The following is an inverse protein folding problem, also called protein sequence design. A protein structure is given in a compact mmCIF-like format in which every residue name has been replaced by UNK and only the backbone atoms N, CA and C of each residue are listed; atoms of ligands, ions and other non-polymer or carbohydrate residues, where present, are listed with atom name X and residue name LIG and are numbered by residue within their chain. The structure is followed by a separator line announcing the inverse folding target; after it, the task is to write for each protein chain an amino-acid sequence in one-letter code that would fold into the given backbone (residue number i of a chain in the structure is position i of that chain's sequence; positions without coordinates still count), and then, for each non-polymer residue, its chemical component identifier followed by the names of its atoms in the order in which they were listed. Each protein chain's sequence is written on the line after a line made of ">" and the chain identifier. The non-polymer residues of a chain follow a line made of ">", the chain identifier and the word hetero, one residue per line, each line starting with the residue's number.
data_IF_051509154701
#
_entry.id   IF_051509154701
#
_cell.length_a   1.000
_cell.length_b   1.000
_cell.length_c   1.000
_cell.angle_alpha   90.00
_cell.angle_beta   90.00
_cell.angle_gamma   90.00
#
_symmetry.space_group_name_H-M   'P 1'
#
loop_
_entity.id
_entity.type
_entity.pdbx_description
1 polymer ?
#
# COMPACT_ATOMS: atom_id res chain seq x y z
N UNK A 1 -7.44 11.90 1.61
CA UNK A 1 -6.45 11.87 2.33
C UNK A 1 -5.58 12.39 3.34
N UNK A 2 -5.25 12.27 4.42
CA UNK A 2 -4.45 13.87 5.23
C UNK A 2 -3.15 13.68 4.66
N UNK A 3 -2.97 14.94 4.63
CA UNK A 3 -1.65 15.39 4.09
C UNK A 3 -0.41 15.36 4.72
N UNK A 4 -0.96 15.48 5.89
CA UNK A 4 1.28 15.12 6.46
C UNK A 4 0.83 13.31 6.60
N UNK A 5 0.30 12.76 6.37
CA UNK A 5 0.34 11.28 6.48
C UNK A 5 0.42 10.21 4.97
N UNK A 6 -0.68 10.80 4.84
CA UNK A 6 -1.01 10.41 3.03
C UNK A 6 -2.00 9.46 2.90
N UNK A 7 -2.36 8.85 4.68
CA UNK A 7 -3.62 8.20 4.76
C UNK A 7 -4.59 8.54 4.18
N UNK A 8 -5.91 7.52 4.78
CA UNK A 8 -7.15 7.69 4.50
C UNK A 8 -7.19 8.77 5.50
N UNK A 9 -8.10 10.26 5.26
CA UNK A 9 -8.76 10.79 5.89
C UNK A 9 -10.60 10.16 6.64
N UNK A 10 -10.12 10.14 7.62
CA UNK A 10 -11.55 8.92 8.42
C UNK A 10 -12.85 9.98 8.06
N UNK A 11 -12.47 11.56 8.38
CA UNK A 11 -13.62 12.73 8.54
C UNK A 11 -13.96 12.03 7.12
N UNK A 12 -13.41 12.55 5.93
CA UNK A 12 -13.57 12.06 4.77
C UNK A 12 -14.65 10.60 4.10
N UNK A 13 -14.11 10.02 4.78
CA UNK A 13 -14.63 8.52 4.72
C UNK A 13 -15.73 8.67 5.09
N UNK A 14 -16.44 9.00 6.77
CA UNK A 14 -17.59 8.95 7.23
C UNK A 14 -18.43 9.84 5.77
N UNK A 15 -17.97 10.82 5.49
CA UNK A 15 -19.26 11.82 4.44
C UNK A 15 -19.42 11.11 3.27
N UNK A 16 -18.95 10.14 2.67
CA UNK A 16 -18.71 8.82 0.97
C UNK A 16 -19.27 7.65 1.58
N UNK A 17 -19.62 7.48 2.87
CA UNK A 17 -20.28 6.12 3.15
C UNK A 17 -22.00 6.49 2.85
N UNK A 18 -22.30 5.57 2.00
CA UNK A 18 -24.01 5.45 1.28
C UNK A 18 -24.49 4.26 1.76
N UNK A 19 -25.73 3.84 1.99
CA UNK A 19 -26.56 2.66 1.62
C UNK A 19 -25.68 1.29 0.75
N UNK A 20 -24.95 2.11 0.00
CA UNK A 20 -23.99 1.02 -0.95
C UNK A 20 -23.17 0.68 -0.61
N UNK A 21 -22.08 1.23 0.55
CA UNK A 21 -21.00 0.80 1.00
C UNK A 21 -21.17 -0.16 1.91
N UNK A 22 -20.08 -1.04 1.54
CA UNK A 22 -20.13 -2.71 1.67
C UNK A 22 -18.72 -2.83 3.27
N UNK A 23 -17.80 -2.73 2.80
CA UNK A 23 -16.29 -2.24 3.24
C UNK A 23 -15.62 -1.21 2.98
N UNK A 24 -14.51 -1.02 3.83
CA UNK A 24 -13.52 0.25 3.86
C UNK A 24 -12.03 -0.84 3.41
N UNK A 25 -11.31 0.01 2.26
CA UNK A 25 -9.88 -0.86 2.75
C UNK A 25 -9.01 0.35 2.82
N UNK A 26 -8.56 0.54 3.88
CA UNK A 26 -7.34 1.26 3.89
C UNK A 26 -5.84 0.89 3.74
N UNK A 27 -5.40 1.66 3.36
CA UNK A 27 -3.96 1.47 2.51
C UNK A 27 -3.17 1.82 3.55
N UNK A 28 -2.15 1.26 4.32
CA UNK A 28 -1.15 1.34 5.08
C UNK A 28 0.30 2.10 4.05
N UNK A 29 -0.31 3.65 3.81
CA UNK A 29 0.71 4.03 2.33
C UNK A 29 1.98 4.42 3.24
N UNK A 30 3.28 3.59 2.65
CA UNK A 30 4.69 4.26 3.00
C UNK A 30 4.71 3.26 3.73
N UNK A 31 4.32 2.55 4.46
CA UNK A 31 4.89 1.68 5.67
C UNK A 31 4.02 2.25 7.28
N UNK A 32 3.21 3.74 6.89
CA UNK A 32 2.62 3.68 8.09
C UNK A 32 1.18 3.56 8.20
N UNK A 33 1.10 2.84 9.73
CA UNK A 33 -0.46 2.85 9.72
C UNK A 33 -1.87 3.84 9.99
N UNK A 34 -2.43 3.45 9.15
CA UNK A 34 -3.75 4.33 9.05
C UNK A 34 -4.26 4.36 10.93
N UNK A 35 -4.68 5.36 11.24
CA UNK A 35 -5.62 5.90 11.97
C UNK A 35 -6.59 5.05 12.22
N UNK A 36 -6.27 3.49 12.85
CA UNK A 36 -7.75 2.74 13.39
C UNK A 36 -8.83 2.70 13.94
N UNK A 37 -8.39 3.51 15.15
CA UNK A 37 -9.44 3.83 16.22
C UNK A 37 -10.72 4.44 15.62
N UNK A 38 -10.83 5.64 15.03
CA UNK A 38 -11.35 5.96 14.33
C UNK A 38 -12.43 5.26 13.34
N UNK A 39 -11.58 4.60 12.59
CA UNK A 39 -11.99 4.04 11.66
C UNK A 39 -12.51 2.66 11.76
N UNK A 40 -12.16 1.88 12.39
CA UNK A 40 -13.19 0.73 13.39
C UNK A 40 -14.56 0.70 14.10
N UNK A 41 -14.49 2.58 14.52
CA UNK A 41 -15.28 2.56 14.94
C UNK A 41 -16.60 3.07 14.23
N UNK A 42 -15.98 3.74 13.14
CA UNK A 42 -17.15 3.96 11.96
C UNK A 42 -17.62 2.88 11.31
N UNK A 43 -16.41 1.78 11.16
CA UNK A 43 -17.01 0.71 10.34
C UNK A 43 -17.95 -0.18 11.10
N UNK A 44 -17.82 -0.05 12.26
CA UNK A 44 -18.63 -0.94 13.28
C UNK A 44 -20.12 -0.04 13.39
N UNK A 45 -20.46 1.32 13.55
CA UNK A 45 -21.30 2.08 13.50
C UNK A 45 -22.87 1.63 11.95
N UNK A 46 -21.87 1.78 10.81
CA UNK A 46 -22.27 0.97 9.01
C UNK A 46 -22.27 -0.44 9.07
N UNK A 47 -21.94 -1.36 10.14
CA UNK A 47 -21.84 -2.56 9.69
C UNK A 47 -21.04 -2.67 8.41
N UNK A 48 -19.94 -2.27 8.63
CA UNK A 48 -18.96 -2.49 7.36
C UNK A 48 -17.93 -3.76 7.67
N UNK A 49 -17.16 -3.89 6.62
CA UNK A 49 -15.96 -5.03 6.52
C UNK A 49 -15.13 -4.06 6.75
N UNK A 50 -13.75 -4.35 7.55
CA UNK A 50 -12.48 -3.55 7.29
C UNK A 50 -11.49 -4.11 6.61
N UNK A 51 -11.40 -4.45 5.33
CA UNK A 51 -9.52 -5.11 4.45
C UNK A 51 -8.25 -4.28 4.70
N UNK A 52 -7.86 -4.43 5.28
CA UNK A 52 -6.31 -3.94 5.80
C UNK A 52 -5.54 -3.91 4.11
N UNK A 53 -5.24 -3.03 3.50
CA UNK A 53 -3.86 -2.82 2.46
C UNK A 53 -2.87 -2.92 3.35
N UNK A 54 -2.04 -3.87 3.81
CA UNK A 54 -0.65 -3.42 4.35
C UNK A 54 0.63 -4.09 2.96
N UNK A 55 -0.17 -3.84 2.21
CA UNK A 55 0.96 -4.17 0.72
C UNK A 55 1.91 -3.23 0.97
N UNK A 56 2.61 -2.11 1.89
CA UNK A 56 3.09 -1.60 2.18
C UNK A 56 3.55 -1.25 3.36
N UNK A 57 3.28 -2.13 4.61
CA UNK A 57 3.06 -1.66 5.59
C UNK A 57 3.57 -3.27 6.11
N UNK A 58 4.83 -3.48 6.54
CA UNK A 58 5.53 -4.96 7.67
C UNK A 58 5.45 -4.48 8.82
N UNK A 59 5.55 -5.50 9.85
CA UNK A 59 5.48 -5.21 11.08
C UNK A 59 5.73 -3.75 11.37
N UNK A 60 4.74 -2.79 11.41
CA UNK A 60 4.52 -1.78 12.04
C UNK A 60 3.35 -2.04 13.24
N UNK A 61 3.24 -0.65 13.92
CA UNK A 61 2.44 -1.03 15.08
C UNK A 61 1.72 0.05 14.83
N UNK A 62 -0.01 -0.27 15.62
CA UNK A 62 -0.56 0.87 15.62
C UNK A 62 -1.26 0.52 17.26
N UNK A 63 -0.69 1.83 17.91
CA UNK A 63 -0.61 1.54 19.42
C UNK A 63 -0.81 0.18 20.18
N UNK A 64 0.64 -0.68 19.77
CA UNK A 64 1.26 -1.56 19.92
C UNK A 64 0.66 -2.94 19.82
N UNK A 65 -0.33 -2.51 18.36
CA UNK A 65 -0.93 -4.21 17.54
C UNK A 65 -0.46 -3.95 16.48
N UNK A 66 0.14 -4.85 15.81
CA UNK A 66 0.54 -5.10 14.60
C UNK A 66 -0.58 -4.83 13.69
N UNK A 67 -0.30 -4.08 12.68
CA UNK A 67 -1.18 -3.97 10.96
C UNK A 67 -1.75 -5.39 10.52
N UNK A 68 -2.35 -5.49 10.08
CA UNK A 68 -2.52 -6.77 9.64
C UNK A 68 -3.78 -7.43 10.58
N UNK A 69 -3.52 -6.98 11.55
CA UNK A 69 -4.55 -7.96 12.68
C UNK A 69 -5.88 -6.82 13.53
N UNK A 70 -5.97 -6.14 12.94
CA UNK A 70 -7.20 -5.00 13.62
C UNK A 70 -8.13 -5.18 13.17
N UNK A 71 -8.32 -4.88 10.75
CA UNK A 71 -9.75 -5.38 10.20
C UNK A 71 -9.77 -6.49 10.67
N UNK A 72 -10.89 -6.53 9.75
CA UNK A 72 -11.61 -8.25 9.80
C UNK A 72 -10.61 -9.26 8.92
N UNK A 73 -9.90 -8.79 7.74
CA UNK A 73 -8.95 -9.23 6.88
C UNK A 73 -7.70 -8.10 6.66
N UNK A 74 -7.14 -9.18 6.11
CA UNK A 74 -5.24 -8.37 5.82
C UNK A 74 -5.06 -8.69 4.71
N UNK A 75 -4.08 -7.78 3.39
CA UNK A 75 -3.71 -8.03 2.36
C UNK A 75 -1.85 -8.14 2.37
N UNK A 76 -0.91 -8.89 2.17
CA UNK A 76 0.25 -8.35 2.46
C UNK A 76 0.71 -8.47 0.54
N UNK A 77 1.79 -7.73 0.46
CA UNK A 77 2.34 -8.00 -1.05
C UNK A 77 3.87 -8.56 -1.29
N UNK A 78 4.03 -9.50 -1.71
CA UNK A 78 5.25 -9.95 -1.96
C UNK A 78 6.06 -9.51 -3.02
N UNK A 79 5.36 -8.76 -3.61
CA UNK A 79 5.85 -8.42 -4.97
C UNK A 79 7.96 -7.52 -4.57
N UNK A 80 8.26 -7.76 -5.81
CA UNK A 80 10.02 -7.70 -5.64
C UNK A 80 10.89 -6.26 -4.87
N UNK A 81 10.10 -5.06 -4.84
CA UNK A 81 10.23 -4.12 -4.16
C UNK A 81 9.69 -3.89 -3.30
N UNK A 82 8.54 -4.90 -2.47
CA UNK A 82 8.12 -4.93 -0.57
C UNK A 82 9.20 -5.29 -0.04
N UNK A 83 8.77 -5.23 1.32
CA UNK A 83 9.75 -5.16 2.28
C UNK A 83 10.39 -6.58 2.12
N UNK A 84 9.67 -7.47 2.10
CA UNK A 84 10.34 -9.47 1.49
C UNK A 84 9.49 -9.35 0.26
N UNK A 85 9.93 -10.89 -0.70
CA UNK A 85 9.63 -10.82 -1.72
C UNK A 85 9.29 -12.52 -2.01
N UNK A 86 8.69 -13.11 -2.94
CA UNK A 86 8.51 -14.39 -2.84
C UNK A 86 9.52 -14.87 -4.52
N UNK A 87 10.23 -13.55 -5.02
CA UNK A 87 11.28 -13.58 -5.86
C UNK A 87 10.61 -13.15 -7.25
N UNK A 88 9.33 -12.57 -7.73
CA UNK A 88 8.66 -11.55 -8.23
C UNK A 88 7.28 -11.22 -7.88
N UNK A 89 6.43 -11.82 -8.32
CA UNK A 89 5.10 -11.38 -7.68
C UNK A 89 4.58 -12.62 -6.54
N UNK A 90 3.62 -11.97 -5.52
CA UNK A 90 3.26 -12.69 -4.79
C UNK A 90 2.40 -11.89 -3.67
N UNK A 91 1.66 -12.67 -3.04
CA UNK A 91 1.18 -12.06 -1.55
C UNK A 91 0.39 -12.59 -0.58
N UNK A 92 -0.26 -12.49 0.55
CA UNK A 92 -0.94 -13.09 1.61
C UNK A 92 -2.14 -12.44 2.16
N UNK A 93 -3.19 -13.30 2.20
CA UNK A 93 -4.12 -12.69 3.18
C UNK A 93 -4.46 -13.19 4.43
N UNK A 94 -4.66 -12.21 5.54
CA UNK A 94 -5.06 -13.15 6.40
C UNK A 94 -6.26 -12.73 6.78
N UNK A 95 -7.22 -13.30 7.86
CA UNK A 95 -8.37 -13.59 8.43
C UNK A 95 -8.47 -14.17 9.78
N UNK A 96 -9.04 -13.43 10.68
CA UNK A 96 -8.96 -14.27 12.16
C UNK A 96 -10.46 -15.12 11.52
N UNK A 97 -11.56 -14.60 11.31
CA UNK A 97 -12.62 -15.16 10.83
C UNK A 97 -12.57 -16.67 9.48
N UNK A 98 -12.73 -17.40 10.38
CA UNK A 98 -12.86 -18.98 9.70
C UNK A 98 -13.73 -19.42 8.30
N UNK A 99 -14.64 -18.56 8.16
CA UNK A 99 -15.71 -17.94 7.04
C UNK A 99 -15.36 -17.26 6.20
N UNK A 100 -14.90 -16.47 6.86
CA UNK A 100 -13.95 -14.97 5.71
C UNK A 100 -12.74 -16.11 5.03
N UNK A 101 -11.81 -16.87 5.60
CA UNK A 101 -10.51 -17.27 5.52
C UNK A 101 -10.73 -18.48 4.11
N UNK A 102 -11.93 -19.47 4.86
CA UNK A 102 -12.51 -20.17 4.19
C UNK A 102 -13.44 -19.50 2.30
N UNK A 103 -13.99 -18.64 2.85
CA UNK A 103 -14.14 -17.49 1.55
C UNK A 103 -13.29 -17.23 0.37
N UNK A 104 -12.33 -16.44 0.86
CA UNK A 104 -10.87 -15.89 0.19
C UNK A 104 -10.27 -17.55 -0.19
N UNK A 105 -10.15 -17.97 0.76
CA UNK A 105 -8.91 -19.35 -0.16
C UNK A 105 -10.30 -20.20 -0.98
N UNK A 106 -11.37 -20.16 -0.90
CA UNK A 106 -12.00 -21.05 -1.88
C UNK A 106 -11.91 -19.79 -3.21
N UNK A 107 -11.96 -18.59 -3.06
CA UNK A 107 -12.26 -17.66 -4.12
C UNK A 107 -10.83 -17.54 -4.79
N UNK A 108 -9.51 -18.35 -4.18
CA UNK A 108 -8.20 -17.99 -4.60
C UNK A 108 -7.90 -18.85 -5.26
N UNK A 109 -9.03 -20.34 -5.07
CA UNK A 109 -8.52 -21.55 -5.95
C UNK A 109 -9.36 -22.47 -6.15
N UNK A 110 -10.07 -22.05 -7.49
CA UNK A 110 -11.06 -21.88 -8.40
C UNK A 110 -12.01 -22.29 -7.52
N UNK A 111 -12.43 -22.23 -6.66
CA UNK A 111 -13.94 -21.97 -6.17
C UNK A 111 -14.09 -23.61 -5.59
N UNK A 112 -13.41 -24.24 -5.72
CA UNK A 112 -13.36 -25.74 -4.69
C UNK A 112 -13.86 -25.98 -3.64
N UNK A 113 -15.16 -26.63 -3.77
CA UNK A 113 -15.92 -26.98 -2.50
C UNK A 113 -15.27 -27.37 -0.97
N UNK A 114 -14.42 -28.65 -1.42
CA UNK A 114 -13.67 -29.12 -0.17
C UNK A 114 -12.63 -28.23 0.26
N UNK A 115 -12.55 -27.12 0.05
CA UNK A 115 -11.31 -25.92 0.34
C UNK A 115 -12.32 -25.52 2.09
N UNK A 116 -11.40 -25.56 3.21
CA UNK A 116 -11.54 -24.85 4.23
C UNK A 116 -10.66 -23.69 4.75
N UNK A 117 -10.44 -23.06 5.94
CA UNK A 117 -9.38 -22.32 6.30
C UNK A 117 -8.28 -23.16 7.07
N UNK A 118 -8.66 -24.50 7.06
CA UNK A 118 -7.69 -25.21 7.93
C UNK A 118 -6.21 -25.53 6.85
N UNK A 119 -5.06 -25.52 7.50
CA UNK A 119 -3.87 -25.98 6.48
C UNK A 119 -4.35 -27.83 5.41
N UNK A 120 -4.32 -27.53 4.54
CA UNK A 120 -3.99 -28.93 3.83
C UNK A 120 -4.01 -28.92 2.33
N UNK A 121 -3.99 -29.37 1.59
CA UNK A 121 -4.20 -29.71 -0.10
C UNK A 121 -4.59 -28.31 -0.71
N UNK A 122 -4.57 -28.09 -1.95
CA UNK A 122 -5.48 -27.24 -2.19
C UNK A 122 -6.36 -27.60 -3.83
N UNK A 123 -5.69 -28.93 -3.81
CA UNK A 123 -6.70 -29.81 -4.80
C UNK A 123 -8.13 -30.96 -4.36
N UNK A 124 -8.51 -31.30 -4.82
CA UNK A 124 -9.36 -32.43 -4.72
C UNK A 124 -9.03 -33.96 -4.35
N UNK A 125 -9.24 -34.44 -3.35
CA UNK A 125 -8.65 -35.68 -3.05
C UNK A 125 -9.06 -36.35 -4.37
N UNK A 126 -8.34 -36.98 -4.34
CA UNK A 126 -7.43 -38.04 -5.33
C UNK A 126 -8.88 -39.18 -5.87
N UNK A 127 -9.08 -39.74 -4.75
CA UNK A 127 -10.40 -40.80 -4.63
C UNK A 127 -11.72 -40.07 -5.16
N UNK A 128 -11.84 -38.52 -4.90
CA UNK A 128 -12.90 -38.28 -5.21
C UNK A 128 -12.62 -37.28 -6.66
N UNK A 129 -11.92 -37.02 -7.09
CA UNK A 129 -11.34 -36.70 -8.18
C UNK A 129 -11.64 -37.27 -9.58
N UNK A 130 -11.88 -38.57 -9.37
CA UNK A 130 -12.33 -39.40 -9.98
C UNK A 130 -13.69 -40.20 -10.51
N UNK A 131 -14.34 -39.38 -9.28
CA UNK A 131 -16.19 -39.97 -9.64
C UNK A 131 -16.45 -39.05 -10.32
N UNK A 132 -17.33 -39.13 -11.22
CA UNK A 132 -18.17 -38.32 -12.08
C UNK A 132 -19.11 -37.60 -11.45
N UNK A 133 -19.46 -38.21 -10.58
CA UNK A 133 -20.92 -37.32 -9.68
C UNK A 133 -20.34 -36.40 -8.38
N UNK A 134 -18.86 -36.55 -8.30
CA UNK A 134 -18.08 -35.10 -7.58
C UNK A 134 -18.67 -34.52 -8.33
N UNK A 135 -19.41 -33.10 -7.36
CA UNK A 135 -19.55 -31.43 -7.52
C UNK A 135 -18.10 -30.72 -7.11
N UNK A 136 -17.79 -30.51 -7.65
CA UNK A 136 -16.16 -29.73 -7.07
C UNK A 136 -16.28 -28.31 -6.93
N UNK A 137 -17.07 -27.90 -7.45
CA UNK A 137 -16.90 -26.07 -7.70
C UNK A 137 -18.70 -25.53 -6.75
N UNK A 138 -18.56 -25.17 -5.60
CA UNK A 138 -19.87 -24.10 -5.34
C UNK A 138 -19.86 -22.88 -5.22
N UNK A 139 -18.80 -22.10 -5.83
CA UNK A 139 -18.92 -20.78 -6.56
C UNK A 139 -17.29 -20.57 -7.29
N UNK A 140 -17.69 -19.22 -7.61
CA UNK A 140 -16.66 -19.09 -8.88
C UNK A 140 -15.20 -18.79 -8.03
N UNK A 141 -14.18 -18.98 -8.32
CA UNK A 141 -12.90 -18.82 -7.87
C UNK A 141 -11.82 -18.71 -9.13
N UNK A 142 -10.72 -17.95 -9.12
CA UNK A 142 -9.43 -17.63 -9.70
C UNK A 142 -8.69 -18.23 -9.99
N UNK A 143 -7.30 -18.68 -10.03
CA UNK A 143 -6.23 -19.38 -9.46
C UNK A 143 -5.01 -18.18 -9.16
N UNK A 144 -4.87 -18.29 -7.97
CA UNK A 144 -4.04 -17.20 -7.42
C UNK A 144 -3.01 -18.25 -6.42
N UNK A 145 -3.22 -19.17 -7.07
CA UNK A 145 -2.33 -20.41 -6.18
C UNK A 145 -0.66 -19.69 -6.17
N UNK A 146 0.05 -19.47 -5.22
CA UNK A 146 1.74 -19.21 -5.25
C UNK A 146 2.00 -21.10 -5.62
N UNK A 147 3.33 -20.86 -6.10
CA UNK A 147 4.20 -21.70 -6.10
C UNK A 147 4.78 -22.76 -5.18
N UNK A 148 5.11 -23.56 -4.93
CA UNK A 148 6.36 -23.77 -3.68
C UNK A 148 7.32 -23.47 -3.95
N UNK A 149 8.11 -23.37 -4.61
CA UNK A 149 9.41 -22.45 -5.05
C UNK A 149 9.18 -20.97 -4.56
N UNK A 150 7.98 -20.28 -4.89
CA UNK A 150 8.04 -18.94 -4.58
C UNK A 150 7.58 -18.78 -3.21
N UNK A 151 6.93 -20.05 -2.26
CA UNK A 151 6.59 -20.21 -1.01
C UNK A 151 7.57 -20.26 0.10
N UNK A 152 8.85 -20.81 -0.76
CA UNK A 152 9.97 -21.41 -0.18
C UNK A 152 10.91 -20.12 0.11
N UNK A 153 10.85 -19.80 -0.88
CA UNK A 153 11.41 -18.49 -1.10
C UNK A 153 10.40 -17.30 -0.09
N UNK A 154 9.33 -17.20 -0.07
CA UNK A 154 8.91 -16.21 0.76
C UNK A 154 9.08 -16.98 2.30
N UNK A 155 9.36 -17.85 2.87
CA UNK A 155 9.61 -18.42 3.77
C UNK A 155 10.86 -18.05 4.44
N UNK A 156 11.79 -18.34 3.42
CA UNK A 156 12.90 -17.34 3.52
C UNK A 156 13.38 -16.21 3.66
N UNK A 157 12.69 -15.28 3.02
CA UNK A 157 12.21 -13.70 3.38
C UNK A 157 11.76 -13.54 4.71
N UNK A 158 11.30 -14.18 5.00
CA UNK A 158 9.95 -14.29 6.24
C UNK A 158 11.11 -14.29 7.62
N UNK A 159 12.03 -15.31 7.79
CA UNK A 159 12.89 -15.81 8.70
C UNK A 159 13.38 -14.06 9.18
N UNK A 160 13.39 -13.41 7.99
CA UNK A 160 14.91 -11.81 7.88
C UNK A 160 13.68 -10.73 7.82
N UNK A 161 12.48 -10.93 8.16
CA UNK A 161 12.04 -9.70 7.95
C UNK A 161 12.44 -8.34 9.28
N UNK A 162 12.73 -9.05 10.25
CA UNK A 162 13.20 -8.05 11.02
C UNK A 162 14.38 -7.39 10.85
N UNK A 163 14.66 -8.28 9.87
CA UNK A 163 16.37 -7.52 9.61
C UNK A 163 16.15 -6.76 8.55
N UNK A 164 15.05 -7.01 7.30
CA UNK A 164 14.55 -6.29 6.23
C UNK A 164 13.92 -5.43 6.95
N UNK A 165 12.98 -5.08 7.64
CA UNK A 165 12.37 -3.68 8.02
C UNK A 165 13.08 -3.22 8.87
N UNK A 166 14.20 -3.33 9.46
CA UNK A 166 15.14 -2.81 10.64
C UNK A 166 16.22 -1.74 9.30
N UNK A 167 16.65 -2.32 8.58
CA UNK A 167 17.42 -1.93 7.15
C UNK A 167 16.39 -0.65 6.55
N UNK A 168 14.92 -1.00 6.43
CA UNK A 168 14.38 0.30 5.87
C UNK A 168 14.31 1.43 6.68
N UNK A 169 14.19 1.13 8.12
CA UNK A 169 13.92 2.09 9.00
C UNK A 169 15.68 2.55 9.50
N UNK A 170 16.50 2.07 9.39
CA UNK A 170 17.98 2.44 9.23
C UNK A 170 18.11 3.83 7.92
N UNK A 171 17.65 3.95 6.70
CA UNK A 171 18.21 4.00 5.92
C UNK A 171 17.32 5.50 6.05
N UNK A 172 16.31 5.18 6.64
CA UNK A 172 14.98 6.29 6.58
C UNK A 172 15.46 7.51 7.59
N UNK A 173 16.31 6.76 8.65
CA UNK A 173 16.72 7.39 9.93
C UNK A 173 17.97 8.32 9.23
N UNK A 174 18.93 7.53 8.29
CA UNK A 174 19.97 8.36 7.86
C UNK A 174 19.33 9.37 6.86
N UNK A 175 18.52 10.03 6.22
CA UNK A 175 17.67 11.00 5.37
C UNK A 175 17.28 11.38 6.65
N UNK A 176 16.79 11.38 7.25
CA UNK A 176 16.09 12.65 8.51
C UNK A 176 17.18 12.90 9.26
N UNK A 177 18.54 12.52 9.72
CA UNK A 177 19.17 12.66 10.30
C UNK A 177 19.97 13.67 9.89
N UNK A 178 20.33 13.70 7.92
CA UNK A 178 20.36 15.09 7.09
C UNK A 178 19.78 15.93 7.40
N UNK A 179 18.20 15.73 7.36
CA UNK A 179 17.57 17.29 7.01
C UNK A 179 17.71 17.84 8.54
N UNK A 180 17.74 17.13 9.77
CA UNK A 180 18.17 17.58 11.04
C UNK A 180 19.17 18.57 11.11
N UNK A 181 20.17 17.71 10.71
CA UNK A 181 21.71 18.19 10.68
C UNK A 181 21.62 19.70 10.09
N UNK A 182 21.55 19.70 8.68
CA UNK A 182 21.53 20.81 7.36
C UNK A 182 20.81 22.25 8.20
N UNK A 183 19.86 21.52 9.06
CA UNK A 183 18.72 22.66 9.37
C UNK A 183 17.58 23.19 8.24
N UNK A 184 17.24 21.38 7.57
CA UNK A 184 16.49 22.16 6.47
C UNK A 184 15.13 22.06 6.50
N UNK A 185 14.46 23.51 6.66
CA UNK A 185 13.06 23.72 6.76
C UNK A 185 12.02 23.50 6.12
N UNK A 186 12.51 23.30 4.48
CA UNK A 186 11.61 23.01 3.30
C UNK A 186 11.43 21.49 2.80
N UNK A 187 12.55 20.99 3.53
CA UNK A 187 12.07 19.53 2.95
C UNK A 187 11.03 18.60 3.97
N UNK A 188 9.95 18.90 4.19
CA UNK A 188 9.14 18.24 5.09
C UNK A 188 9.51 17.10 5.26
N UNK A 189 9.62 16.15 6.72
CA UNK A 189 9.74 14.91 6.99
C UNK A 189 8.36 14.35 6.94
N UNK A 190 8.18 12.76 6.79
CA UNK A 190 6.62 12.42 6.90
C UNK A 190 6.35 12.33 8.77
N UNK A 191 5.20 12.59 8.65
CA UNK A 191 4.57 12.88 10.19
C UNK A 191 4.35 11.60 10.93
N UNK A 192 5.04 10.74 11.94
CA UNK A 192 4.66 9.57 12.49
C UNK A 192 4.08 9.79 13.85
N UNK A 193 2.12 9.70 13.84
CA UNK A 193 1.68 10.12 14.92
C UNK A 193 2.07 8.98 16.28
N UNK A 194 1.73 9.53 17.53
CA UNK A 194 2.33 8.88 18.57
C UNK A 194 1.78 7.18 18.89
N UNK A 195 2.25 6.49 19.36
CA UNK A 195 1.76 5.34 19.48
C UNK A 195 1.95 4.75 18.11
N UNK A 196 1.88 4.94 16.88
CA UNK A 196 2.45 4.35 15.67
C UNK A 196 3.76 4.24 15.43
N UNK A 197 4.13 3.15 14.71
CA UNK A 197 5.56 2.95 14.26
C UNK A 197 5.44 2.69 12.61
N UNK A 198 6.49 3.49 11.59
CA UNK A 198 7.04 3.28 10.54
C UNK A 198 7.63 2.50 9.46
N UNK A 199 7.57 1.45 9.22
CA UNK A 199 8.31 0.49 8.29
C UNK A 199 8.74 0.99 7.15
N UNK A 200 8.67 2.31 6.66
CA UNK A 200 9.16 3.11 5.50
C UNK A 200 9.42 1.80 4.23
N UNK A 201 8.64 1.63 4.02
CA UNK A 201 8.41 1.39 2.31
C UNK A 201 9.13 1.99 1.68
N UNK A 202 9.29 3.73 1.76
CA UNK A 202 9.55 4.50 1.00
C UNK A 202 9.77 5.77 1.99
N UNK A 203 11.01 6.36 2.32
CA UNK A 203 10.78 8.06 3.23
C UNK A 203 9.74 8.98 2.02
N UNK A 204 9.19 9.36 2.49
CA UNK A 204 8.37 10.28 1.87
C UNK A 204 8.35 11.64 2.41
N UNK A 205 8.76 12.46 1.90
CA UNK A 205 9.12 14.07 2.39
C UNK A 205 8.13 15.19 1.29
N UNK A 206 7.48 15.97 2.18
CA UNK A 206 6.98 17.19 1.35
C UNK A 206 7.87 18.45 1.12
N UNK A 207 8.27 18.44 -0.33
CA UNK A 207 8.86 19.87 -0.70
C UNK A 207 8.33 21.09 -0.46
N UNK A 208 8.52 22.26 0.68
CA UNK A 208 8.07 23.60 0.68
C UNK A 208 8.66 24.61 -0.59
N UNK A 209 7.78 24.11 -1.93
CA UNK A 209 8.43 24.88 -3.25
C UNK A 209 8.37 26.45 -3.22
N UNK A 210 7.59 26.65 -2.13
CA UNK A 210 7.27 28.73 -1.61
C UNK A 210 8.51 28.97 -0.70
N UNK A 211 8.88 27.93 0.46
CA UNK A 211 10.47 28.70 1.01
C UNK A 211 11.53 28.39 0.56
N UNK A 212 11.82 27.17 -0.71
CA UNK A 212 12.80 26.39 -1.41
C UNK A 212 12.89 27.59 -2.30
N UNK A 213 11.89 28.27 -3.18
CA UNK A 213 12.22 29.06 -4.44
C UNK A 213 12.09 28.07 -6.04
N UNK A 214 12.13 26.80 -5.57
CA UNK A 214 12.27 25.64 -6.64
C UNK A 214 11.40 24.76 -6.84
N UNK A 215 11.19 24.67 -8.09
CA UNK A 215 10.11 23.20 -8.24
C UNK A 215 10.40 22.06 -7.97
N UNK A 216 9.97 20.99 -7.13
CA UNK A 216 10.39 19.75 -7.31
C UNK A 216 11.06 19.02 -8.43
N UNK A 217 11.12 19.42 -9.62
CA UNK A 217 12.08 18.38 -10.89
C UNK A 217 13.01 19.66 -11.00
N UNK A 218 13.13 20.82 -9.89
CA UNK A 218 14.68 21.13 -10.46
C UNK A 218 14.98 20.41 -9.32
N UNK A 219 14.87 20.42 -8.04
CA UNK A 219 15.64 19.55 -6.61
C UNK A 219 15.56 18.25 -7.36
N UNK A 220 15.02 18.14 -7.84
CA UNK A 220 15.16 16.52 -8.02
C UNK A 220 16.32 16.31 -9.36
N UNK A 221 16.48 16.86 -10.34
CA UNK A 221 17.32 17.22 -10.77
C UNK A 221 18.96 17.35 -9.92
N UNK A 222 19.09 18.73 -9.64
CA UNK A 222 20.39 19.19 -8.71
C UNK A 222 20.84 17.53 -7.61
N UNK A 223 19.49 16.73 -7.10
CA UNK A 223 19.65 15.78 -6.18
C UNK A 223 20.54 14.83 -7.24
N UNK A 224 20.03 14.15 -8.18
CA UNK A 224 20.89 12.91 -9.52
C UNK A 224 22.43 13.82 -9.44
N UNK A 225 22.29 15.18 -9.71
CA UNK A 225 23.44 15.81 -10.00
C UNK A 225 24.57 15.50 -9.20
N UNK A 226 24.26 15.91 -7.99
CA UNK A 226 25.18 15.34 -6.90
C UNK A 226 25.02 14.02 -6.38
N UNK A 227 24.43 13.18 -7.18
CA UNK A 227 24.76 11.95 -6.80
C UNK A 227 24.36 11.10 -6.69
N UNK A 228 23.02 11.14 -6.27
CA UNK A 228 21.96 10.54 -5.56
C UNK A 228 21.00 10.00 -6.39
N UNK A 229 20.47 9.02 -6.25
CA UNK A 229 19.60 7.70 -6.65
C UNK A 229 18.45 7.46 -6.13
N UNK A 230 17.70 7.11 -6.91
CA UNK A 230 16.23 6.63 -5.97
C UNK A 230 15.37 8.21 -5.56
N UNK A 231 15.13 9.13 -6.11
CA UNK A 231 13.93 9.82 -6.13
C UNK A 231 12.91 10.00 -6.78
N UNK A 232 11.89 9.59 -6.35
CA UNK A 232 10.90 9.37 -7.12
C UNK A 232 9.84 10.72 -6.47
N UNK A 233 8.81 10.87 -7.63
CA UNK A 233 7.47 12.05 -7.05
C UNK A 233 6.52 11.19 -7.52
N UNK A 234 5.30 11.65 -6.90
CA UNK A 234 4.16 10.93 -6.51
C UNK A 234 3.71 10.22 -7.83
N UNK A 235 2.93 9.01 -7.80
CA UNK A 235 2.44 8.60 -9.36
C UNK A 235 0.94 9.41 -9.27
N UNK A 236 0.64 8.93 -10.62
CA UNK A 236 -0.56 10.20 -11.10
C UNK A 236 -1.89 9.15 -10.34
N UNK A 237 -2.72 10.11 -9.76
CA UNK A 237 -3.60 10.13 -8.62
C UNK A 237 -5.10 9.21 -9.58
N UNK A 238 -5.18 8.18 -9.27
CA UNK A 238 -5.93 7.47 -10.17
C UNK A 238 -7.09 7.99 -10.53
N UNK A 239 -7.94 8.61 -10.04
CA UNK A 239 -9.04 9.62 -10.29
C UNK A 239 -8.67 10.65 -11.81
N UNK A 240 -7.56 10.58 -12.01
CA UNK A 240 -6.54 11.59 -13.34
C UNK A 240 -5.98 10.46 -13.95
N UNK A 241 -6.02 9.16 -13.94
CA UNK A 241 -5.58 8.48 -14.76
C UNK A 241 -6.25 8.09 -16.40
N UNK A 242 -6.09 8.28 -17.52
CA UNK A 242 -6.81 8.25 -18.57
C UNK A 242 -8.08 7.28 -18.43
N UNK A 243 -7.99 5.81 -18.10
CA UNK A 243 -9.16 4.80 -17.74
C UNK A 243 -10.21 5.55 -16.93
N UNK A 244 -9.44 6.26 -15.36
CA UNK A 244 -10.92 6.36 -15.16
C UNK A 244 -11.81 7.75 -15.56
N UNK A 245 -11.19 8.37 -16.03
CA UNK A 245 -11.19 10.00 -16.97
C UNK A 245 -12.25 9.06 -18.08
N UNK A 246 -12.04 8.32 -19.01
CA UNK A 246 -12.66 7.94 -20.09
C UNK A 246 -13.33 7.26 -19.84
N UNK A 247 -13.85 6.46 -18.53
CA UNK A 247 -14.31 4.96 -18.72
C UNK A 247 -14.06 3.98 -19.31
N UNK A 248 -13.03 3.68 -19.76
CA UNK A 248 -12.91 2.78 -20.93
C UNK A 248 -11.80 1.17 -20.33
N UNK A 249 -12.54 1.00 -19.20
CA UNK A 249 -12.03 -0.08 -18.52
C UNK A 249 -12.20 -1.35 -19.46
N UNK A 250 -12.38 -1.39 -20.59
CA UNK A 250 -12.54 -2.99 -21.68
C UNK A 250 -12.31 -2.49 -22.81
N UNK A 251 -11.89 -1.30 -23.49
CA UNK A 251 -11.28 -0.57 -24.97
C UNK A 251 -12.63 -0.38 -25.14
N UNK A 252 -13.63 -0.29 -24.86
CA UNK A 252 -14.84 0.97 -24.96
C UNK A 252 -15.72 1.28 -23.61
N UNK A 253 -16.21 2.86 -23.64
CA UNK A 253 -16.78 2.88 -22.76
C UNK A 253 -18.21 2.48 -22.20
N UNK A 254 -18.75 2.09 -23.31
CA UNK A 254 -20.26 1.25 -23.17
C UNK A 254 -19.86 -0.38 -22.57
N UNK A 255 -18.42 -0.69 -22.31
CA UNK A 255 -18.50 -2.16 -21.35
C UNK A 255 -18.08 -1.87 -20.03
N UNK A 256 -18.10 -0.81 -19.79
CA UNK A 256 -17.81 -0.49 -18.43
C UNK A 256 -19.03 -0.40 -17.62
N UNK A 257 -18.58 -1.24 -16.23
CA UNK A 257 -19.45 -1.38 -15.06
C UNK A 257 -20.63 -0.65 -14.91
N UNK A 258 -20.51 0.81 -14.96
CA UNK A 258 -21.80 1.55 -14.96
C UNK A 258 -22.66 1.45 -16.00
N UNK A 259 -22.54 0.71 -17.17
CA UNK A 259 -23.48 0.26 -18.38
C UNK A 259 -24.35 -0.78 -17.74
N UNK A 260 -23.87 -1.82 -16.92
CA UNK A 260 -24.63 -2.96 -16.53
C UNK A 260 -26.28 -2.39 -16.14
N UNK A 261 -27.48 -2.88 -16.42
CA UNK A 261 -28.52 -2.49 -16.08
C UNK A 261 -29.31 -2.81 -14.29
N UNK A 262 -28.09 -3.22 -13.86
CA UNK A 262 -28.13 -3.91 -12.33
C UNK A 262 -27.43 -2.73 -11.71
N UNK A 263 -26.42 -1.54 -12.18
CA UNK A 263 -25.82 -1.07 -11.71
C UNK A 263 -26.93 -0.02 -11.20
N UNK A 264 -27.12 0.55 -10.00
CA UNK A 264 -27.52 1.83 -9.31
C UNK A 264 -27.26 3.21 -8.94
N UNK A 265 -25.66 2.54 -9.11
CA UNK A 265 -25.22 4.23 -8.71
C UNK A 265 -25.18 5.42 -9.55
N UNK A 266 -24.99 6.39 -9.33
CA UNK A 266 -24.72 7.47 -10.54
C UNK A 266 -23.20 7.59 -10.77
N UNK A 267 -23.30 7.77 -12.19
CA UNK A 267 -21.75 7.79 -12.32
C UNK A 267 -21.26 9.37 -12.46
N UNK A 268 -20.68 9.84 -11.25
CA UNK A 268 -19.54 10.71 -11.54
C UNK A 268 -18.33 10.75 -11.94
N UNK A 269 -18.10 12.08 -12.71
CA UNK A 269 -16.99 12.06 -12.98
C UNK A 269 -16.15 12.75 -12.04
N UNK A 270 -14.21 12.54 -12.14
CA UNK A 270 -13.90 13.01 -11.20
C UNK A 270 -13.21 14.52 -11.43
N UNK A 271 -13.46 15.54 -10.65
CA UNK A 271 -12.90 16.82 -10.47
C UNK A 271 -12.10 16.86 -9.58
N UNK A 272 -10.30 16.98 -10.12
CA UNK A 272 -8.98 17.48 -8.57
C UNK A 272 -9.70 18.49 -7.56
N UNK A 273 -10.93 19.26 -8.06
CA UNK A 273 -11.50 20.11 -6.93
C UNK A 273 -11.74 19.36 -5.73
N UNK A 274 -12.41 18.33 -6.03
CA UNK A 274 -13.24 17.09 -5.16
C UNK A 274 -11.61 16.62 -4.02
N UNK A 275 -10.80 17.02 -4.93
CA UNK A 275 -9.45 16.19 -3.82
C UNK A 275 -8.27 17.19 -3.38
N UNK A 276 -8.25 18.14 -2.61
CA UNK A 276 -7.81 19.15 -2.51
C UNK A 276 -6.78 19.08 -1.81
N UNK A 277 -6.86 17.72 -0.90
CA UNK A 277 -5.62 17.15 0.04
C UNK A 277 -4.47 16.79 -0.64
N UNK A 278 -4.95 15.92 -2.24
CA UNK A 278 -3.81 15.55 -2.86
C UNK A 278 -3.18 16.41 -3.95
N UNK A 279 -4.21 17.30 -3.85
CA UNK A 279 -3.41 18.17 -4.93
C UNK A 279 -2.47 18.99 -4.74
N UNK A 280 -2.59 19.30 -2.89
CA UNK A 280 -1.85 20.17 -2.40
C UNK A 280 -0.49 19.76 -1.76
N UNK A 281 -0.47 18.64 -1.99
CA UNK A 281 1.00 17.31 -2.10
C UNK A 281 1.83 16.65 -2.84
N UNK A 282 1.19 16.61 -3.95
CA UNK A 282 1.10 14.97 -4.96
C UNK A 282 1.81 15.54 -5.77
N UNK A 283 2.66 17.35 -6.19
CA UNK A 283 3.38 17.96 -7.35
C UNK A 283 4.85 17.78 -6.29
N UNK A 284 4.68 17.70 -5.40
CA UNK A 284 6.07 18.34 -3.94
C UNK A 284 6.47 16.98 -3.24
N UNK A 285 5.63 15.96 -3.75
CA UNK A 285 5.84 14.49 -3.15
C UNK A 285 7.81 13.87 -3.57
N UNK A 286 8.26 14.25 -2.50
CA UNK A 286 9.68 13.28 -2.93
C UNK A 286 9.92 12.05 -1.54
N UNK A 287 9.88 11.16 -2.89
CA UNK A 287 10.20 9.73 -2.35
C UNK A 287 10.89 9.16 -2.43
N UNK A 288 12.42 9.03 -1.60
CA UNK A 288 13.44 8.55 -0.92
C UNK A 288 13.56 7.42 -1.11
N UNK A 289 14.20 6.72 -1.87
CA UNK A 289 14.32 4.79 -1.57
C UNK A 289 15.14 4.35 -0.63
N UNK A 290 14.26 3.55 -0.03
CA UNK A 290 14.72 2.42 1.51
C UNK A 290 14.79 1.37 1.65
N UNK A 291 14.66 0.32 0.66
CA UNK A 291 14.54 -0.83 -0.20
C UNK A 291 16.33 -0.99 -0.05
N UNK A 292 16.55 -2.26 0.39
CA UNK A 292 18.03 -2.90 0.73
C UNK A 292 19.19 -2.59 -0.14
N UNK A 293 20.03 -1.59 -0.05
CA UNK A 293 21.09 -1.23 -0.93
C UNK A 293 22.56 -1.95 0.24
N UNK A 294 23.22 -1.74 -0.85
CA UNK A 294 24.51 -1.87 0.22
C UNK A 294 25.00 -0.48 0.83
N UNK A 295 25.68 -0.68 2.18
CA UNK A 295 25.68 0.70 3.12
C UNK A 295 26.49 1.50 2.11
N UNK A 296 27.40 1.43 1.35
CA UNK A 296 28.01 2.40 0.05
C UNK A 296 27.17 3.11 -0.53
N UNK A 297 26.41 2.93 -1.23
CA UNK A 297 24.88 2.86 -1.97
C UNK A 297 24.42 4.16 -0.98
N UNK A 298 23.91 3.30 0.34
CA UNK A 298 23.14 4.07 0.99
C UNK A 298 23.81 5.43 1.31
N UNK A 299 25.34 5.77 2.09
CA UNK A 299 25.67 6.72 2.37
C UNK A 299 26.05 7.59 0.65
N UNK A 300 26.17 7.01 -0.35
CA UNK A 300 26.29 8.19 -1.39
C UNK A 300 24.92 8.75 -1.51
N UNK A 301 23.54 8.24 -1.43
CA UNK A 301 22.46 8.57 -1.53
C UNK A 301 22.24 9.65 -0.34
N UNK A 302 22.59 9.30 0.93
CA UNK A 302 22.55 10.51 2.21
C UNK A 302 23.51 11.63 1.75
N UNK A 303 24.46 11.32 1.56
CA UNK A 303 25.65 12.43 0.66
C UNK A 303 25.34 13.21 -0.14
N UNK A 304 24.21 13.14 -1.58
CA UNK A 304 23.80 13.51 -1.93
C UNK A 304 22.77 14.36 -1.68
N UNK A 305 22.20 13.74 -0.63
CA UNK A 305 21.20 14.74 -0.28
C UNK A 305 21.31 15.75 0.77
N UNK A 306 22.46 15.81 1.97
CA UNK A 306 23.26 16.21 1.99
C UNK A 306 23.71 17.73 1.49
N UNK A 307 24.54 17.36 0.15
CA UNK A 307 25.11 18.18 -0.77
C UNK A 307 24.14 19.17 -1.25
N UNK A 308 22.85 18.34 -1.62
CA UNK A 308 21.51 19.39 -2.52
C UNK A 308 20.94 20.21 -1.17
N UNK A 309 20.97 19.89 -0.29
CA UNK A 309 20.30 20.77 0.99
C UNK A 309 21.42 22.06 1.16
N UNK A 310 23.07 21.90 0.80
CA UNK A 310 23.79 23.09 1.29
C UNK A 310 23.47 23.36 0.02
N UNK A 311 23.75 22.99 -1.27
CA UNK A 311 23.50 23.95 -2.68
C UNK A 311 22.46 24.42 -2.48
N UNK A 312 21.04 24.60 -1.27
CA UNK A 312 20.27 25.76 -1.63
C UNK A 312 19.82 26.45 -0.61
N UNK A 313 20.80 25.73 0.64
CA UNK A 313 21.18 26.88 1.70
C UNK A 313 21.76 27.96 1.81
N UNK A 314 22.92 27.69 0.68
CA UNK A 314 23.75 28.88 0.45
C UNK A 314 24.93 28.29 1.04
#
# INVERSE_FOLDING_TARGET
>A
SDPRTFNMDIADVERKITEFTKAIIPVCLMGLPVDFDPLMALARRHDLTVIEDDAQCFLSLYKGQFVGTIGDAASFSFQGSKHMTSGADGGMIIASDEAYATGIRKGSVHGYRTLTAKPGSTSVPRGERQDWSFERFDKMGYNFRMSAVQAALGMAQLERLDYLVGARRYIAGRYESVIREEKCEWLVPPHVPEGMTHSYYIYGCVLDEDALGVEWREFRQTYVEKGGDGLYGSALPAHLEPLLRTMSFYGSPERAPHFDPRYKGEVKGYDPADYPNVESFRKRLCQFKTSMQTLEKVEKDVDALRATIRHYNG
#
